data_IF_464915732538
#
_entry.id   IF_464915732538
#
_cell.length_a   1.000
_cell.length_b   1.000
_cell.length_c   1.000
_cell.angle_alpha   90.00
_cell.angle_beta   90.00
_cell.angle_gamma   90.00
#
_symmetry.space_group_name_H-M   'P 1'
#
loop_
_entity.id
_entity.type
_entity.pdbx_description
1 polymer ?
#
# COMPACT_ATOMS: atom_id res chain seq x y z
N UNK A 1 13.52 -25.59 -11.77
CA UNK A 1 13.77 -24.62 -10.36
C UNK A 1 13.92 -23.24 -11.34
N UNK A 2 12.52 -22.68 -11.55
CA UNK A 2 12.79 -21.27 -12.25
C UNK A 2 13.23 -20.05 -11.30
N UNK A 3 14.04 -19.26 -11.72
CA UNK A 3 14.32 -18.60 -10.96
C UNK A 3 13.91 -17.10 -11.51
N UNK A 4 12.83 -16.81 -10.43
CA UNK A 4 12.13 -16.11 -10.19
C UNK A 4 13.12 -14.55 -9.69
N UNK A 5 13.42 -13.99 -9.92
CA UNK A 5 13.71 -12.35 -9.41
C UNK A 5 13.56 -12.08 -8.52
N UNK A 6 13.97 -12.42 -6.72
CA UNK A 6 13.10 -12.53 -5.79
C UNK A 6 13.11 -10.92 -5.40
N UNK A 7 14.03 -9.73 -5.64
CA UNK A 7 14.79 -8.35 -5.16
C UNK A 7 12.96 -7.47 -5.28
N UNK A 8 11.95 -8.17 -6.21
CA UNK A 8 10.65 -6.73 -5.16
C UNK A 8 9.93 -7.36 -4.13
N UNK A 9 10.26 -8.91 -4.30
CA UNK A 9 9.49 -9.63 -2.79
C UNK A 9 10.27 -9.17 -1.39
N UNK A 10 11.41 -9.70 -2.04
CA UNK A 10 12.41 -9.10 -0.64
C UNK A 10 12.69 -8.08 -0.69
N UNK A 11 12.28 -7.12 -0.59
CA UNK A 11 12.35 -5.76 -0.90
C UNK A 11 10.84 -5.30 0.15
N UNK A 12 10.45 -5.88 -0.61
CA UNK A 12 8.43 -5.98 0.38
C UNK A 12 8.69 -6.37 1.63
N UNK A 13 9.20 -7.56 1.50
CA UNK A 13 8.89 -8.01 2.72
C UNK A 13 9.55 -7.73 3.94
N UNK A 14 11.01 -6.74 3.56
CA UNK A 14 11.68 -6.35 4.88
C UNK A 14 11.18 -5.28 4.93
N UNK A 15 10.34 -4.14 4.13
CA UNK A 15 9.45 -3.04 4.26
C UNK A 15 8.75 -3.90 5.34
N UNK A 16 7.77 -4.43 5.64
CA UNK A 16 6.53 -5.16 6.01
C UNK A 16 7.17 -5.56 7.67
N UNK A 17 8.69 -6.52 7.68
CA UNK A 17 9.01 -6.88 8.90
C UNK A 17 9.64 -5.76 9.75
N UNK A 18 10.70 -4.80 9.12
CA UNK A 18 11.49 -4.28 9.81
C UNK A 18 11.37 -2.43 9.28
N UNK A 19 10.27 -2.79 8.50
CA UNK A 19 10.19 -0.93 8.54
C UNK A 19 10.92 0.06 8.36
N UNK A 20 11.41 0.96 9.07
CA UNK A 20 12.27 2.41 8.69
C UNK A 20 13.44 1.51 9.85
N UNK A 21 13.63 0.41 10.12
CA UNK A 21 15.13 0.21 10.80
C UNK A 21 16.39 0.48 9.89
N UNK A 22 15.77 0.25 8.84
CA UNK A 22 17.38 0.13 7.95
C UNK A 22 17.77 1.77 7.79
N UNK A 23 16.95 2.61 7.63
CA UNK A 23 16.96 4.71 8.16
C UNK A 23 17.32 5.04 8.90
N UNK A 24 17.59 4.12 10.19
CA UNK A 24 17.74 4.55 11.56
C UNK A 24 16.48 5.30 12.06
N UNK A 25 15.44 5.08 11.63
CA UNK A 25 14.01 5.30 12.66
C UNK A 25 13.40 4.62 13.52
N UNK A 26 12.49 4.92 14.34
CA UNK A 26 11.79 4.25 14.99
C UNK A 26 10.44 3.29 13.80
N UNK A 27 10.56 2.30 13.62
CA UNK A 27 9.43 1.56 12.93
C UNK A 27 8.51 1.70 13.58
N UNK A 28 7.47 1.68 13.56
CA UNK A 28 6.24 1.41 14.34
C UNK A 28 5.57 0.05 14.20
N UNK A 29 6.22 -0.82 13.82
CA UNK A 29 5.21 -1.97 12.91
C UNK A 29 5.29 -2.84 14.12
N UNK A 30 4.68 -4.37 14.56
CA UNK A 30 4.39 -4.78 15.74
C UNK A 30 5.41 -5.83 15.37
N UNK A 31 6.10 -6.40 16.83
CA UNK A 31 6.98 -7.03 16.82
C UNK A 31 6.01 -8.57 16.98
N UNK A 32 6.74 -9.71 15.90
CA UNK A 32 6.04 -10.93 15.97
C UNK A 32 5.87 -11.41 14.74
N UNK A 33 5.54 -10.13 13.87
CA UNK A 33 4.29 -10.72 12.62
C UNK A 33 5.76 -11.39 12.10
N UNK A 34 4.77 -12.50 11.11
CA UNK A 34 5.46 -13.46 10.57
C UNK A 34 4.90 -13.37 9.25
N UNK A 35 5.93 -13.60 8.13
CA UNK A 35 5.51 -13.97 6.87
C UNK A 35 5.65 -14.97 6.21
N UNK A 36 4.21 -15.18 5.59
CA UNK A 36 3.94 -15.91 4.16
C UNK A 36 4.20 -15.35 3.15
N UNK A 37 5.27 -16.00 2.32
CA UNK A 37 5.39 -15.59 0.99
C UNK A 37 4.75 -17.02 -0.59
N UNK A 38 3.80 -16.11 -0.84
CA UNK A 38 2.84 -16.59 -2.14
C UNK A 38 3.53 -15.68 -3.23
N UNK A 39 4.38 -16.61 -3.68
CA UNK A 39 4.35 -16.70 -5.22
C UNK A 39 2.93 -16.62 -6.15
N UNK A 40 3.00 -15.74 -6.69
CA UNK A 40 1.58 -15.64 -7.59
C UNK A 40 1.99 -15.05 -9.37
N UNK A 41 3.32 -14.84 -9.52
CA UNK A 41 3.95 -14.81 -10.69
C UNK A 41 5.12 -15.32 -11.04
N UNK A 42 4.18 -16.17 -11.93
CA UNK A 42 5.59 -16.96 -13.06
C UNK A 42 6.43 -16.65 -13.53
N UNK A 43 7.52 -16.96 -13.70
CA UNK A 43 8.29 -16.50 -14.38
C UNK A 43 8.04 -15.80 -16.13
N UNK A 44 8.29 -14.62 -15.97
CA UNK A 44 7.01 -14.06 -17.19
C UNK A 44 8.53 -13.78 -18.25
N UNK A 45 9.79 -14.25 -18.35
CA UNK A 45 10.33 -14.62 -19.17
C UNK A 45 10.27 -15.89 -19.86
N UNK A 46 9.33 -16.87 -19.82
CA UNK A 46 8.88 -18.16 -20.26
C UNK A 46 7.26 -18.01 -20.62
N UNK A 47 6.30 -17.51 -19.82
CA UNK A 47 5.07 -17.60 -19.90
C UNK A 47 4.45 -15.91 -19.37
N UNK A 48 3.54 -15.46 -20.57
CA UNK A 48 2.65 -14.52 -20.34
C UNK A 48 1.66 -14.75 -19.43
N UNK A 49 1.47 -13.77 -18.28
CA UNK A 49 0.78 -13.76 -17.22
C UNK A 49 -0.70 -13.33 -17.59
N UNK A 50 -1.68 -13.24 -18.46
CA UNK A 50 -2.97 -12.62 -18.47
C UNK A 50 -3.43 -12.58 -16.91
N UNK A 51 -4.60 -11.41 -16.68
CA UNK A 51 -5.50 -11.36 -15.56
C UNK A 51 -5.94 -12.82 -14.78
N UNK A 52 -6.81 -13.20 -15.69
CA UNK A 52 -7.25 -14.55 -15.06
C UNK A 52 -6.82 -15.40 -14.92
N UNK A 53 -5.31 -15.68 -15.18
CA UNK A 53 -4.64 -16.39 -14.90
C UNK A 53 -3.59 -15.52 -13.37
N UNK A 54 -3.97 -14.45 -13.55
CA UNK A 54 -3.49 -14.04 -11.54
C UNK A 54 -4.22 -13.99 -10.91
N UNK A 55 -5.46 -13.86 -11.01
CA UNK A 55 -6.71 -13.93 -10.20
C UNK A 55 -7.05 -15.40 -9.89
N UNK A 56 -6.50 -16.05 -10.79
CA UNK A 56 -6.45 -17.48 -9.91
C UNK A 56 -5.56 -17.59 -9.11
N UNK A 57 -4.13 -17.71 -9.48
CA UNK A 57 -2.89 -17.83 -8.46
C UNK A 57 -3.13 -17.01 -7.32
N UNK A 58 -3.84 -16.05 -7.32
CA UNK A 58 -4.33 -14.95 -5.61
C UNK A 58 -5.16 -15.94 -5.00
N UNK A 59 -5.83 -16.21 -5.92
CA UNK A 59 -7.15 -17.29 -5.25
C UNK A 59 -6.91 -18.14 -4.49
N UNK A 60 -6.32 -19.08 -5.41
CA UNK A 60 -5.70 -20.60 -4.97
C UNK A 60 -4.60 -20.32 -3.51
N UNK A 61 -4.02 -19.13 -3.64
CA UNK A 61 -2.86 -19.14 -2.42
C UNK A 61 -3.75 -18.57 -1.47
N UNK A 62 -5.19 -17.65 -1.27
CA UNK A 62 -5.81 -17.25 -0.18
C UNK A 62 -6.61 -18.31 0.58
N UNK A 63 -6.88 -19.62 -0.62
CA UNK A 63 -7.85 -20.25 0.16
C UNK A 63 -7.58 -21.23 0.27
N UNK A 64 -6.26 -21.53 -0.11
CA UNK A 64 -5.28 -22.55 1.09
C UNK A 64 -4.73 -22.04 2.21
N UNK A 65 -4.64 -20.71 2.72
CA UNK A 65 -4.18 -20.42 3.79
C UNK A 65 -4.82 -19.35 4.44
N UNK A 66 -6.00 -18.62 4.37
CA UNK A 66 -6.68 -18.14 4.88
C UNK A 66 -6.79 -17.88 6.32
N UNK A 67 -7.03 -19.63 6.73
CA UNK A 67 -7.04 -19.66 8.28
C UNK A 67 -5.96 -19.45 9.07
N UNK A 68 -4.56 -19.12 8.37
CA UNK A 68 -3.69 -18.90 9.07
C UNK A 68 -3.14 -17.15 8.22
N UNK A 69 -3.26 -16.80 7.70
CA UNK A 69 -2.84 -15.62 7.33
C UNK A 69 -4.31 -14.80 6.84
N UNK A 70 -4.44 -14.29 7.78
CA UNK A 70 -5.84 -12.68 7.81
C UNK A 70 -5.24 -11.58 6.68
N UNK A 71 -4.24 -11.09 6.98
CA UNK A 71 -3.85 -9.83 6.07
C UNK A 71 -2.56 -10.08 5.35
N UNK A 72 -3.19 -9.54 4.13
CA UNK A 72 -2.49 -10.12 2.28
C UNK A 72 -2.52 -8.60 2.07
N UNK A 73 -0.61 -8.85 1.92
CA UNK A 73 0.01 -7.30 0.98
C UNK A 73 -0.15 -7.74 -0.59
N UNK A 74 -0.51 -7.02 -1.33
CA UNK A 74 -0.80 -7.33 -2.79
C UNK A 74 -0.10 -5.69 -3.37
N UNK A 75 1.33 -5.85 -3.29
CA UNK A 75 2.19 -4.48 -4.32
C UNK A 75 2.32 -5.04 -5.27
N UNK A 76 1.25 -5.18 -6.30
CA UNK A 76 1.37 -5.73 -7.58
C UNK A 76 0.32 -5.21 -8.71
N UNK A 77 0.30 -3.96 -9.36
CA UNK A 77 -0.33 -3.87 -10.33
C UNK A 77 -0.53 -4.03 -11.73
N UNK A 78 -1.90 -4.09 -12.20
CA UNK A 78 -2.73 -4.16 -13.63
C UNK A 78 -2.22 -3.03 -14.18
N UNK A 79 -1.46 -2.84 -15.41
CA UNK A 79 -1.62 -1.38 -15.77
C UNK A 79 -2.43 -0.69 -16.55
N UNK A 80 -3.95 -0.90 -16.70
CA UNK A 80 -4.29 -0.29 -16.88
C UNK A 80 -5.13 0.30 -15.94
N UNK A 81 -5.74 1.92 -16.32
CA UNK A 81 -6.04 3.27 -15.20
C UNK A 81 -8.00 2.35 -15.41
N UNK A 82 -8.23 3.18 -14.08
CA UNK A 82 -10.04 2.16 -13.38
C UNK A 82 -10.98 3.35 -14.38
N UNK A 83 -11.72 2.84 -14.63
CA UNK A 83 -13.08 3.18 -15.14
C UNK A 83 -13.65 4.34 -13.78
N UNK A 84 -14.76 4.86 -14.80
CA UNK A 84 -15.54 6.33 -13.74
C UNK A 84 -16.64 5.81 -13.42
N UNK A 85 -17.15 4.52 -13.94
CA UNK A 85 -18.56 4.59 -13.48
C UNK A 85 -18.82 2.72 -13.46
N UNK A 86 -17.18 1.89 -13.46
CA UNK A 86 -17.26 0.58 -13.95
C UNK A 86 -16.36 0.35 -13.16
N UNK A 87 -16.19 -0.90 -11.74
CA UNK A 87 -15.52 -1.70 -11.19
C UNK A 87 -14.76 -2.78 -11.94
N UNK A 88 -13.73 -2.79 -11.70
CA UNK A 88 -12.64 -3.34 -12.70
C UNK A 88 -13.13 -4.88 -12.22
N UNK A 89 -12.67 -5.89 -13.45
CA UNK A 89 -12.80 -7.33 -13.19
C UNK A 89 -11.92 -7.80 -11.99
N UNK A 90 -10.91 -7.42 -11.86
CA UNK A 90 -9.63 -7.63 -11.10
C UNK A 90 -10.17 -6.84 -9.53
N UNK A 91 -10.92 -5.89 -9.52
CA UNK A 91 -11.00 -5.17 -8.10
C UNK A 91 -12.70 -6.57 -7.44
N UNK A 92 -13.04 -6.64 -8.15
CA UNK A 92 -14.64 -7.35 -8.10
C UNK A 92 -13.85 -8.96 -7.54
N UNK A 93 -13.10 -9.61 -8.41
CA UNK A 93 -12.18 -10.91 -7.40
C UNK A 93 -11.58 -10.20 -6.15
N UNK A 94 -10.91 -9.63 -6.05
CA UNK A 94 -10.73 -9.34 -4.90
C UNK A 94 -11.64 -9.08 -3.88
N UNK A 95 -12.40 -8.53 -3.75
CA UNK A 95 -13.45 -8.25 -3.09
C UNK A 95 -14.68 -9.69 -3.06
N UNK A 96 -14.41 -10.39 -3.69
CA UNK A 96 -15.22 -11.43 -3.44
C UNK A 96 -14.48 -12.53 -2.58
N UNK A 97 -12.98 -12.60 -3.02
CA UNK A 97 -12.36 -13.09 -2.05
C UNK A 97 -11.95 -12.94 -0.40
N UNK A 98 -11.79 -11.94 -0.80
CA UNK A 98 -12.54 -10.94 1.11
C UNK A 98 -13.38 -11.19 1.34
N UNK A 99 -14.64 -11.33 0.91
CA UNK A 99 -15.60 -11.57 1.50
C UNK A 99 -15.72 -13.41 2.03
N UNK A 100 -15.57 -14.02 0.97
CA UNK A 100 -15.61 -15.50 1.33
C UNK A 100 -14.61 -16.43 2.25
N UNK A 101 -13.41 -15.62 2.31
CA UNK A 101 -12.47 -15.87 3.21
C UNK A 101 -11.73 -15.32 4.68
N UNK A 102 -13.24 -14.37 4.56
CA UNK A 102 -12.52 -13.37 5.71
C UNK A 102 -11.27 -12.80 6.34
N UNK A 103 -10.86 -12.00 4.83
CA UNK A 103 -9.04 -11.58 4.93
C UNK A 103 -9.59 -10.11 4.75
N UNK A 104 -8.32 -9.42 4.68
CA UNK A 104 -8.01 -8.20 4.22
C UNK A 104 -6.70 -8.30 3.12
N UNK A 105 -7.37 -7.47 2.43
CA UNK A 105 -5.86 -7.36 1.30
C UNK A 105 -5.65 -5.55 1.42
N UNK A 106 -4.43 -5.21 1.70
CA UNK A 106 -3.76 -3.84 1.76
C UNK A 106 -3.45 -4.16 0.13
N UNK A 107 -3.79 -3.05 -0.59
CA UNK A 107 -3.91 -3.00 -2.17
C UNK A 107 -2.83 -1.79 -2.36
N UNK A 108 -1.51 -1.39 -3.41
CA UNK A 108 -1.30 -1.18 -4.04
C UNK A 108 -1.74 0.31 -5.26
N UNK A 109 -1.97 1.51 -4.65
CA UNK A 109 -2.75 2.42 -5.42
C UNK A 109 -2.48 2.45 -6.90
N UNK A 110 -0.87 2.09 -7.32
CA UNK A 110 -0.43 2.45 -9.01
C UNK A 110 1.09 2.80 -8.82
N UNK A 111 1.66 3.21 -9.58
CA UNK A 111 2.69 4.20 -9.70
C UNK A 111 2.47 4.79 -11.03
N UNK A 112 2.84 5.93 -11.16
CA UNK A 112 2.96 6.93 -12.58
C UNK A 112 4.39 7.06 -13.23
N UNK A 113 4.72 6.24 -13.92
CA UNK A 113 6.20 6.74 -14.56
C UNK A 113 6.18 7.97 -15.33
N UNK A 114 5.25 8.77 -15.96
CA UNK A 114 5.03 9.75 -16.48
C UNK A 114 4.92 11.48 -15.54
N UNK A 115 5.09 11.26 -13.91
CA UNK A 115 5.20 11.93 -13.53
C UNK A 115 6.35 13.61 -13.92
N UNK A 116 7.43 13.20 -14.49
CA UNK A 116 8.37 13.94 -15.13
C UNK A 116 7.77 15.05 -16.18
N UNK A 117 6.88 14.62 -16.89
CA UNK A 117 5.90 15.48 -18.10
C UNK A 117 5.26 16.12 -17.00
N UNK A 118 4.38 15.70 -15.88
CA UNK A 118 3.97 16.80 -14.95
C UNK A 118 2.30 17.25 -14.95
N UNK A 119 1.99 15.70 -15.93
CA UNK A 119 0.13 16.32 -15.66
C UNK A 119 -0.59 15.93 -16.64
N UNK A 120 -1.94 15.20 -16.69
CA UNK A 120 -2.38 14.48 -15.49
C UNK A 120 -1.59 13.55 -14.48
N UNK A 121 -1.40 13.92 -13.37
CA UNK A 121 -1.30 12.32 -12.67
C UNK A 121 -2.06 10.67 -12.63
N UNK A 122 -1.82 10.00 -12.92
CA UNK A 122 -2.52 8.99 -13.55
C UNK A 122 -2.98 8.53 -12.47
N UNK A 123 -4.76 8.11 -12.83
CA UNK A 123 -5.35 7.68 -12.17
C UNK A 123 -5.16 6.51 -11.49
N UNK A 124 -5.51 5.77 -10.32
CA UNK A 124 -5.23 4.58 -9.67
C UNK A 124 -5.08 3.63 -10.86
N UNK A 125 -4.82 2.40 -10.66
CA UNK A 125 -4.76 0.91 -11.62
C UNK A 125 -6.20 0.24 -11.14
N UNK A 126 -6.23 -0.79 -11.94
CA UNK A 126 -7.75 -2.05 -11.79
C UNK A 126 -7.08 -2.50 -10.85
N UNK A 127 -7.84 -3.40 -9.64
CA UNK A 127 -7.77 -3.69 -8.73
C UNK A 127 -7.41 -3.03 -7.33
N UNK A 128 -7.40 -1.24 -7.70
CA UNK A 128 -7.24 -0.66 -6.44
C UNK A 128 -8.61 0.50 -6.64
N UNK A 129 -9.48 0.31 -6.98
CA UNK A 129 -10.80 0.05 -7.62
C UNK A 129 -11.79 -0.92 -6.86
N UNK A 130 -10.76 -2.39 -5.78
CA UNK A 130 -11.89 -3.05 -4.94
C UNK A 130 -12.13 -2.00 -3.40
N UNK A 131 -13.43 -2.51 -3.30
CA UNK A 131 -13.94 -1.71 -2.29
C UNK A 131 -13.84 -2.12 -1.00
N UNK A 132 -13.77 -3.68 -0.89
CA UNK A 132 -12.85 -4.01 0.55
C UNK A 132 -11.76 -4.00 1.04
N UNK A 133 -10.82 -3.76 -0.11
CA UNK A 133 -9.21 -3.75 -0.03
C UNK A 133 -8.81 -2.42 0.52
N UNK A 134 -8.11 -2.08 1.24
CA UNK A 134 -7.55 -0.90 2.20
C UNK A 134 -6.59 -0.62 1.00
N UNK A 135 -7.19 0.61 0.18
CA UNK A 135 -5.81 0.72 -0.92
C UNK A 135 -5.23 1.72 -0.63
N UNK A 136 -3.53 1.96 -1.19
CA UNK A 136 -2.32 2.43 -0.13
C UNK A 136 -1.63 3.36 -1.29
N UNK A 137 -2.01 4.60 -1.45
CA UNK A 137 -0.72 5.67 -1.80
C UNK A 137 0.46 5.52 -1.29
N UNK A 138 1.16 6.37 -2.23
CA UNK A 138 2.20 6.65 -1.17
C UNK A 138 2.98 8.63 -1.03
N UNK A 139 3.35 8.40 -0.13
CA UNK A 139 4.13 10.04 0.12
C UNK A 139 5.79 10.22 0.63
N UNK A 140 6.04 11.12 0.38
CA UNK A 140 7.53 11.39 0.72
C UNK A 140 8.00 11.14 1.95
N UNK A 141 8.86 10.58 2.39
CA UNK A 141 9.50 9.98 3.94
C UNK A 141 10.64 10.99 3.83
N UNK A 142 10.95 11.32 3.06
CA UNK A 142 12.38 12.64 2.97
C UNK A 142 11.76 13.37 1.71
N UNK A 143 13.14 14.78 2.04
CA UNK A 143 13.26 15.27 0.62
C UNK A 143 14.50 15.41 0.20
N UNK A 144 14.97 15.04 -0.98
CA UNK A 144 16.18 14.57 -1.59
C UNK A 144 16.65 16.16 -2.36
N UNK A 145 17.32 17.25 -2.63
CA UNK A 145 17.82 17.91 -3.32
C UNK A 145 17.28 18.47 -4.70
N UNK A 146 16.62 17.46 -5.77
CA UNK A 146 15.99 17.72 -6.51
C UNK A 146 14.83 17.15 -7.08
N UNK A 147 14.09 16.49 -5.42
CA UNK A 147 13.02 15.67 -5.20
C UNK A 147 11.62 16.94 -5.44
N UNK A 148 10.49 16.29 -6.14
CA UNK A 148 9.29 17.39 -6.62
C UNK A 148 8.29 17.57 -5.02
N UNK A 149 8.51 16.42 -4.43
CA UNK A 149 7.41 16.90 -2.89
C UNK A 149 8.54 17.13 -1.93
N UNK A 150 7.55 17.72 -1.03
CA UNK A 150 8.00 17.65 0.54
C UNK A 150 8.31 16.75 1.32
N UNK A 151 8.55 16.46 2.08
CA UNK A 151 8.43 15.54 2.78
C UNK A 151 6.78 15.62 3.78
N UNK A 152 6.57 14.61 3.84
CA UNK A 152 4.54 14.48 4.50
C UNK A 152 3.77 14.50 2.95
N UNK A 153 4.12 15.02 2.09
CA UNK A 153 3.32 15.12 0.97
C UNK A 153 3.54 14.17 -0.56
N UNK A 154 2.23 14.00 -0.97
CA UNK A 154 1.89 13.14 -1.84
C UNK A 154 3.51 12.70 -2.54
N UNK A 155 3.87 11.54 -3.14
CA UNK A 155 5.20 11.25 -3.68
C UNK A 155 4.90 11.46 -5.20
N UNK A 156 5.84 12.21 -6.33
CA UNK A 156 5.26 12.42 -7.61
C UNK A 156 4.66 11.19 -8.42
N UNK A 157 5.12 10.28 -7.90
CA UNK A 157 5.11 9.05 -8.74
C UNK A 157 3.46 8.04 -8.27
N UNK A 158 2.91 8.64 -6.78
CA UNK A 158 1.99 8.29 -6.67
C UNK A 158 0.50 8.36 -7.73
N UNK A 159 -0.02 6.96 -7.84
CA UNK A 159 -1.54 7.40 -8.75
C UNK A 159 -2.59 7.83 -7.78
N UNK A 160 -3.53 8.68 -8.09
CA UNK A 160 -4.72 9.30 -7.68
C UNK A 160 -6.32 9.05 -8.09
N UNK A 161 -7.05 8.98 -7.15
CA UNK A 161 -8.91 8.53 -7.23
C UNK A 161 -9.01 9.68 -8.34
N UNK A 162 -10.54 9.49 -7.92
CA UNK A 162 -11.11 8.91 -7.46
C UNK A 162 -11.37 7.53 -7.60
N UNK A 163 -12.04 6.25 -7.44
CA UNK A 163 -12.34 5.20 -8.06
C UNK A 163 -13.59 5.49 -8.47
N UNK A 164 -14.42 4.16 -9.30
CA UNK A 164 -15.55 4.24 -9.90
C UNK A 164 -16.49 5.07 -8.67
N UNK A 165 -17.48 5.50 -9.58
CA UNK A 165 -18.21 6.14 -8.80
C UNK A 165 -18.16 7.77 -7.70
N UNK A 166 -17.40 7.70 -7.73
CA UNK A 166 -16.32 8.58 -7.20
C UNK A 166 -15.90 8.30 -5.40
N UNK A 167 -15.98 6.72 -5.66
CA UNK A 167 -15.66 6.53 -4.29
C UNK A 167 -13.94 6.74 -3.86
N UNK A 168 -13.56 7.17 -2.52
CA UNK A 168 -12.84 7.72 -2.51
C UNK A 168 -11.23 6.39 -2.26
N UNK A 169 -10.47 6.63 -3.26
CA UNK A 169 -8.81 5.84 -3.53
C UNK A 169 -8.03 6.81 -4.22
N UNK A 170 -6.63 6.46 -3.08
CA UNK A 170 -6.58 5.46 -2.20
C UNK A 170 -7.30 5.68 -1.02
N UNK A 171 -7.68 4.80 -0.06
CA UNK A 171 -7.76 5.23 1.22
C UNK A 171 -7.40 6.04 2.18
N UNK A 172 -5.93 5.39 1.77
CA UNK A 172 -4.81 6.27 3.11
C UNK A 172 -3.84 5.98 2.11
N UNK A 173 -2.49 6.95 2.83
CA UNK A 173 -0.92 7.02 1.81
C UNK A 173 -0.17 6.61 3.33
N UNK A 174 1.19 6.29 2.94
CA UNK A 174 1.52 5.67 3.74
C UNK A 174 3.16 6.24 2.94
N UNK A 175 4.49 6.16 3.60
CA UNK A 175 5.91 6.50 2.82
C UNK A 175 6.40 5.58 2.13
N UNK A 176 6.81 5.79 0.83
CA UNK A 176 6.90 5.21 -0.41
C UNK A 176 8.00 5.34 -1.34
N UNK A 177 8.47 6.68 -0.63
CA UNK A 177 10.06 7.42 -1.20
C UNK A 177 9.42 8.79 -2.21
N UNK A 178 10.37 9.13 -2.48
CA UNK A 178 10.57 10.65 -3.30
C UNK A 178 11.18 10.40 -4.64
N UNK A 179 11.27 11.47 -5.27
CA UNK A 179 11.44 11.37 -6.75
C UNK A 179 11.47 13.01 -7.37
N UNK A 180 11.97 13.41 -8.34
CA UNK A 180 12.55 14.49 -8.69
C UNK A 180 13.76 13.79 -9.87
N UNK A 181 13.93 15.33 -10.44
CA UNK A 181 14.72 15.13 -12.06
C UNK A 181 15.62 16.35 -11.90
N UNK A 182 16.98 15.75 -11.65
CA UNK A 182 18.36 16.34 -11.79
C UNK A 182 18.39 17.63 -12.84
N UNK A 183 19.31 18.49 -13.00
CA UNK A 183 19.57 19.27 -13.52
C UNK A 183 19.63 18.99 -15.23
N UNK A 184 20.38 18.10 -15.33
CA UNK A 184 20.16 17.06 -16.84
C UNK A 184 19.15 16.47 -17.41
N UNK A 185 18.16 16.58 -16.56
CA UNK A 185 16.94 15.93 -16.98
C UNK A 185 16.70 14.46 -16.67
N UNK A 186 17.93 13.86 -15.79
CA UNK A 186 17.58 12.27 -15.25
C UNK A 186 17.04 12.42 -13.77
N UNK A 187 16.09 11.31 -13.94
CA UNK A 187 15.79 10.75 -12.93
C UNK A 187 16.19 10.69 -11.50
N UNK A 188 15.82 11.14 -10.28
CA UNK A 188 16.25 10.99 -9.09
C UNK A 188 15.72 10.45 -8.34
N UNK A 189 16.00 9.85 -7.09
CA UNK A 189 14.57 9.41 -6.47
C UNK A 189 15.70 9.67 -4.49
N UNK A 190 14.83 9.73 -3.73
CA UNK A 190 14.92 9.20 -2.18
C UNK A 190 13.91 8.66 -2.19
N UNK A 191 14.67 7.36 -2.05
CA UNK A 191 13.96 6.15 -1.90
C UNK A 191 13.99 5.86 -0.74
N UNK A 192 12.92 4.66 -0.15
CA UNK A 192 12.91 4.20 1.66
C UNK A 192 13.68 2.73 1.15
N UNK A 193 14.44 2.51 2.12
CA UNK A 193 15.50 1.52 3.01
C UNK A 193 14.81 0.11 3.12
N UNK A 194 14.99 -0.75 2.24
CA UNK A 194 15.38 -2.49 2.58
C UNK A 194 16.07 -3.44 2.40
N UNK A 195 16.05 -4.60 2.14
CA UNK A 195 16.66 -5.64 1.70
C UNK A 195 16.38 -6.23 0.38
N UNK A 196 17.79 -6.14 -0.73
CA UNK A 196 17.83 -6.79 -1.74
C UNK A 196 18.07 -8.25 -1.18
N UNK A 197 18.09 -9.03 -2.01
CA UNK A 197 17.96 -10.59 -2.19
C UNK A 197 19.44 -11.24 -1.86
N UNK A 198 20.49 -10.58 -2.21
CA UNK A 198 22.01 -10.80 -1.39
C UNK A 198 22.04 -10.39 -0.38
N UNK A 199 20.53 -9.50 0.42
CA UNK A 199 21.51 -9.06 1.81
C UNK A 199 21.98 -8.06 2.18
N UNK A 200 21.97 -7.14 1.23
CA UNK A 200 22.17 -5.96 0.75
C UNK A 200 21.49 -4.65 1.65
N UNK A 201 21.21 -3.43 1.82
CA UNK A 201 20.45 -2.60 2.22
C UNK A 201 20.28 -1.81 0.74
N UNK A 202 19.34 -1.80 -0.12
CA UNK A 202 19.18 -1.05 -0.48
C UNK A 202 17.87 0.33 -0.72
N UNK A 203 17.60 0.93 -1.33
CA UNK A 203 16.75 2.43 -1.70
C UNK A 203 15.59 2.01 -2.94
N UNK A 204 14.72 1.94 -2.66
CA UNK A 204 13.58 2.01 -3.95
C UNK A 204 12.47 2.70 -3.32
N UNK A 205 11.35 2.85 -4.48
CA UNK A 205 10.14 4.17 -4.56
C UNK A 205 9.30 3.57 -5.21
N UNK A 206 8.19 3.91 -4.78
CA UNK A 206 6.85 3.13 -5.09
C UNK A 206 6.04 2.90 -4.13
N UNK A 207 4.55 3.08 -4.88
CA UNK A 207 3.50 2.44 -4.23
C UNK A 207 3.53 1.02 -3.19
N UNK A 208 4.46 0.30 -3.58
CA UNK A 208 4.97 -0.96 -3.24
C UNK A 208 5.31 -1.06 -2.19
N UNK A 209 5.70 0.17 -1.88
CA UNK A 209 6.95 0.10 -0.54
C UNK A 209 5.96 0.67 0.78
N UNK A 210 5.00 2.14 0.11
CA UNK A 210 3.64 2.03 1.09
C UNK A 210 2.29 0.91 1.98
N UNK A 211 2.16 0.19 0.54
CA UNK A 211 1.60 -0.75 1.39
C UNK A 211 2.01 -1.95 2.04
N UNK A 212 3.12 -2.68 2.10
CA UNK A 212 3.52 -3.48 3.10
C UNK A 212 3.35 -2.63 4.43
N UNK A 213 3.69 -1.93 5.04
CA UNK A 213 3.90 -0.76 5.81
C UNK A 213 2.19 -0.72 6.69
N UNK A 214 1.01 -0.81 5.68
CA UNK A 214 -0.35 -0.51 6.24
C UNK A 214 -0.88 -2.00 6.59
N UNK A 215 0.38 -3.25 5.25
CA UNK A 215 -0.03 -4.51 6.01
C UNK A 215 0.43 -4.77 7.67
N UNK A 216 1.49 -4.46 7.68
CA UNK A 216 2.46 -4.52 9.17
C UNK A 216 1.33 -3.78 10.24
N UNK A 217 1.10 -2.84 9.79
CA UNK A 217 0.04 -1.62 10.62
C UNK A 217 -1.44 -2.74 11.40
N UNK A 218 -2.33 -3.45 9.90
CA UNK A 218 -3.34 -4.06 9.89
C UNK A 218 -3.28 -5.42 11.10
N UNK A 219 -2.18 -6.09 10.63
CA UNK A 219 -1.55 -7.37 11.52
C UNK A 219 -1.13 -7.25 13.04
N UNK A 220 -0.61 -5.54 13.32
CA UNK A 220 -0.50 -5.36 14.70
C UNK A 220 -1.79 -4.81 15.10
N UNK A 221 -2.53 -4.53 14.87
CA UNK A 221 -3.97 -3.83 14.90
C UNK A 221 -4.84 -5.56 15.43
N UNK A 222 -4.50 -6.55 14.65
CA UNK A 222 -5.43 -7.38 14.83
C UNK A 222 -4.58 -8.40 15.93
N UNK A 223 -3.58 -8.35 16.25
CA UNK A 223 -2.70 -8.81 17.68
C UNK A 223 -3.05 -7.89 18.34
N UNK A 224 -3.05 -7.09 18.46
CA UNK A 224 -3.41 -6.44 19.69
C UNK A 224 -4.97 -5.86 20.23
N UNK A 225 -5.99 -6.18 19.42
CA UNK A 225 -7.12 -6.28 19.46
C UNK A 225 -7.81 -7.18 20.65
N UNK A 226 -7.02 -8.74 20.69
CA UNK A 226 -7.75 -9.67 21.07
C UNK A 226 -9.11 -10.15 20.94
N UNK A 227 -9.62 -9.94 19.95
CA UNK A 227 -10.85 -10.57 19.34
C UNK A 227 -10.72 -11.42 17.72
N UNK A 228 -11.96 -11.94 17.60
CA UNK A 228 -12.04 -12.39 16.46
C UNK A 228 -11.34 -11.26 15.14
N UNK A 229 -10.88 -11.95 14.02
CA UNK A 229 -10.91 -11.11 12.86
C UNK A 229 -11.45 -10.88 12.25
N UNK A 230 -11.99 -9.61 12.29
CA UNK A 230 -12.69 -8.53 11.70
C UNK A 230 -12.04 -7.70 10.28
N UNK A 231 -12.19 -7.95 9.31
CA UNK A 231 -11.46 -6.90 8.22
C UNK A 231 -11.69 -5.70 7.67
N UNK A 232 -12.96 -5.53 8.44
CA UNK A 232 -14.05 -4.12 7.95
C UNK A 232 -13.95 -3.31 9.12
N UNK A 233 -13.68 -4.02 10.29
CA UNK A 233 -12.89 -3.14 11.57
C UNK A 233 -11.85 -2.52 11.62
N UNK A 234 -10.57 -3.90 11.32
CA UNK A 234 -9.32 -3.40 11.15
C UNK A 234 -9.37 -2.25 10.15
N UNK A 235 -10.02 -2.26 8.98
CA UNK A 235 -10.27 -1.33 7.97
C UNK A 235 -10.56 -0.29 8.30
N UNK A 236 -11.42 -0.06 8.92
CA UNK A 236 -12.06 1.48 9.57
C UNK A 236 -11.33 1.82 10.61
N UNK A 237 -10.76 1.20 11.29
CA UNK A 237 -9.69 1.94 12.19
C UNK A 237 -8.49 2.79 12.05
N UNK A 238 -7.62 1.75 10.90
CA UNK A 238 -6.89 2.32 10.29
C UNK A 238 -7.05 3.72 9.50
N UNK A 239 -8.14 3.72 8.40
CA UNK A 239 -9.36 4.49 7.96
C UNK A 239 -9.09 6.20 8.88
N UNK A 240 -9.87 5.33 10.23
CA UNK A 240 -10.25 6.53 10.98
C UNK A 240 -9.00 7.28 12.22
N UNK A 241 -7.75 7.03 11.83
CA UNK A 241 -7.08 7.07 12.58
C UNK A 241 -6.06 7.90 11.45
N UNK A 242 -6.49 8.03 10.48
CA UNK A 242 -5.36 8.54 9.44
C UNK A 242 -5.90 10.25 9.39
N UNK A 243 -4.80 10.97 9.13
CA UNK A 243 -4.71 12.18 9.31
C UNK A 243 -4.01 12.94 8.23
N UNK A 244 -4.13 13.96 8.11
CA UNK A 244 -3.23 15.14 6.87
C UNK A 244 -2.31 16.07 7.68
N UNK A 245 -0.74 15.48 7.16
CA UNK A 245 0.21 16.33 7.72
C UNK A 245 -0.53 18.15 7.78
N UNK A 246 0.33 18.45 8.97
CA UNK A 246 -0.16 20.23 9.36
C UNK A 246 0.14 20.81 7.62
N UNK A 247 1.70 20.79 7.53
CA UNK A 247 2.50 21.44 6.47
C UNK A 247 2.00 21.11 4.92
N UNK A 248 1.18 20.06 4.74
CA UNK A 248 0.27 19.68 3.33
C UNK A 248 0.52 20.76 2.21
N UNK A 249 1.46 20.59 1.03
CA UNK A 249 1.34 21.82 -0.01
C UNK A 249 0.39 20.99 -0.77
N UNK A 250 -0.93 20.94 -0.78
CA UNK A 250 -1.75 20.50 -1.87
C UNK A 250 -3.15 21.20 -1.76
N UNK A 251 -3.87 21.33 -2.78
CA UNK A 251 -5.27 22.14 -1.78
C UNK A 251 -6.41 21.38 -1.59
N UNK A 252 -7.14 21.84 -0.62
CA UNK A 252 -8.03 21.04 0.00
C UNK A 252 -9.07 20.31 -1.14
N UNK A 253 -9.36 20.35 -2.00
CA UNK A 253 -10.20 19.69 -3.40
C UNK A 253 -9.51 18.30 -3.51
N UNK A 254 -8.10 18.50 -3.40
CA UNK A 254 -6.77 17.71 -3.87
C UNK A 254 -6.78 16.40 -3.11
N UNK A 255 -6.92 16.69 -2.11
CA UNK A 255 -6.55 15.81 -0.39
C UNK A 255 -6.77 14.23 -0.80
N UNK A 256 -7.78 14.41 -0.71
CA UNK A 256 -8.82 13.03 -0.93
C UNK A 256 -8.32 12.03 -2.27
N UNK A 257 -8.10 13.00 -3.30
CA UNK A 257 -7.90 12.04 -4.20
C UNK A 257 -6.74 11.34 -4.39
N UNK A 258 -5.30 12.32 -3.62
CA UNK A 258 -4.05 11.87 -3.56
C UNK A 258 -3.93 11.43 -2.80
N UNK A 259 -4.16 11.45 -1.21
CA UNK A 259 -4.04 10.88 -0.18
C UNK A 259 -5.19 9.93 0.63
N UNK A 260 -6.22 9.82 -0.02
CA UNK A 260 -7.43 9.49 0.75
C UNK A 260 -7.56 9.94 2.05
N UNK A 261 -7.69 9.42 3.14
CA UNK A 261 -8.07 10.11 4.52
C UNK A 261 -6.81 10.48 5.35
N UNK A 262 -5.38 10.77 4.56
CA UNK A 262 -4.17 11.02 4.99
C UNK A 262 -3.53 9.45 5.29
N UNK A 263 -2.09 9.72 5.95
CA UNK A 263 -1.59 9.21 6.74
C UNK A 263 -2.11 8.54 8.21
N UNK A 264 -1.92 7.05 8.29
CA UNK A 264 -2.59 6.57 9.53
C UNK A 264 -1.37 6.27 10.99
N UNK A 265 -2.17 6.68 12.02
CA UNK A 265 -1.40 6.35 13.34
C UNK A 265 -0.49 5.11 13.41
N UNK A 266 0.25 5.16 14.33
CA UNK A 266 0.97 3.57 14.33
C UNK A 266 -0.30 2.81 15.40
N UNK A 267 -0.03 1.54 15.46
CA UNK A 267 -0.73 0.58 16.10
C UNK A 267 -0.92 0.87 18.27
N UNK A 268 0.16 1.48 18.20
CA UNK A 268 -0.01 1.90 19.95
C UNK A 268 -1.20 3.23 20.08
N UNK A 269 -1.10 4.33 19.16
CA UNK A 269 -1.34 5.37 19.06
C UNK A 269 -3.36 5.18 18.75
N UNK A 270 -3.54 4.09 18.06
CA UNK A 270 -4.73 3.23 17.53
C UNK A 270 -5.45 2.87 18.36
N UNK A 271 -5.05 2.22 19.47
CA UNK A 271 -5.45 1.38 20.39
C UNK A 271 -5.88 2.27 22.00
N UNK A 272 -4.67 2.66 22.42
CA UNK A 272 -4.26 3.66 23.47
C UNK A 272 -4.89 5.06 23.32
N UNK A 273 -5.26 5.70 22.39
CA UNK A 273 -5.87 6.82 22.49
C UNK A 273 -5.21 7.89 23.18
N UNK A 274 -5.03 9.22 22.70
CA UNK A 274 -4.48 9.94 23.18
C UNK A 274 -5.66 10.45 24.54
N UNK A 275 -5.42 10.97 26.03
CA UNK A 275 -6.50 11.67 26.87
C UNK A 275 -7.40 11.92 26.97
N UNK A 276 -7.84 12.84 24.99
CA UNK A 276 -8.86 13.60 25.01
C UNK A 276 -9.52 12.63 23.37
N UNK A 277 -9.33 11.39 23.24
CA UNK A 277 -9.39 10.83 22.27
C UNK A 277 -10.36 9.33 22.53
N UNK A 278 -11.36 9.14 22.11
CA UNK A 278 -12.04 7.80 22.79
C UNK A 278 -12.81 7.11 21.06
N UNK A 279 -12.24 6.34 21.39
CA UNK A 279 -12.71 5.09 20.05
C UNK A 279 -13.80 4.08 20.44
N UNK A 280 -15.06 4.50 20.31
CA UNK A 280 -16.16 3.73 20.57
C UNK A 280 -16.52 2.54 19.05
N UNK A 281 -16.17 1.51 19.19
CA UNK A 281 -16.83 0.38 18.17
C UNK A 281 -18.21 -0.37 19.06
N UNK A 282 -19.14 0.10 18.31
CA UNK A 282 -20.33 -0.19 18.61
C UNK A 282 -20.70 -1.36 17.61
N UNK A 283 -21.54 -2.52 17.85
CA UNK A 283 -22.06 -3.59 16.93
C UNK A 283 -23.10 -3.96 17.10
N UNK A 284 -24.16 -4.03 16.63
CA UNK A 284 -25.02 -4.49 15.91
C UNK A 284 -25.47 -6.04 16.06
#
# INVERSE_FOLDING_TARGET
DDVITPTHGTFVAGVALYGDICEGKDWVGHKGIKLFDATVFPDTTKEGLDEDDLIANIREAIEANHERVKVWNLSISITREVCDTKFSDFAIALDDLQEKYNVLICKSAGNCSNFVANLPKGRIHEGADSVRSLVVGSVAHAKGKDDFSETNNPSPFTRVGPGPEFIIKPEISHYGGNAGVDSRGKMVTTGVKSFSSDGQIVSNVGTSFSTPRVAALATGLFQELDEDFDPLLIKGLIIHSASYPRDLQIPTTERTKQMGFGIPKNVSDIIYNDPYEATLILRD
#
